data_IF_578776484490
#
_entry.id   IF_578776484490
#
_cell.length_a   1.000
_cell.length_b   1.000
_cell.length_c   1.000
_cell.angle_alpha   90.00
_cell.angle_beta   90.00
_cell.angle_gamma   90.00
#
_symmetry.space_group_name_H-M   'P 1'
#
loop_
_entity.id
_entity.type
_entity.pdbx_description
1 polymer ?
#
# COMPACT_ATOMS: atom_id res chain seq x y z
N UNK A 1 9.77 10.89 -10.76
CA UNK A 1 9.07 10.33 -10.28
C UNK A 1 9.90 9.55 -9.24
N UNK A 2 10.13 9.80 -8.02
CA UNK A 2 11.01 8.97 -7.15
C UNK A 2 10.18 8.01 -6.44
N UNK A 3 9.92 9.02 -5.48
CA UNK A 3 8.74 8.28 -4.35
C UNK A 3 7.70 7.20 -5.15
N UNK A 4 7.16 7.24 -5.71
CA UNK A 4 6.44 6.09 -6.39
C UNK A 4 6.88 4.42 -6.59
N UNK A 5 8.20 4.42 -7.30
CA UNK A 5 8.94 3.81 -7.67
C UNK A 5 9.54 2.94 -6.06
N UNK A 6 10.15 3.83 -5.32
CA UNK A 6 10.36 2.93 -4.12
C UNK A 6 9.17 2.94 -3.37
N UNK A 7 8.08 3.76 -3.24
CA UNK A 7 6.89 2.99 -2.26
C UNK A 7 6.43 1.65 -3.05
N UNK A 8 6.37 1.42 -4.44
CA UNK A 8 6.11 -0.01 -5.14
C UNK A 8 7.09 -0.91 -5.28
N UNK A 9 8.44 -0.75 -4.68
CA UNK A 9 9.51 -1.58 -4.70
C UNK A 9 9.39 -2.36 -2.94
N UNK A 10 8.82 -1.34 -2.26
CA UNK A 10 8.42 -1.41 -0.53
C UNK A 10 7.51 -2.47 -0.28
N UNK A 11 6.01 -2.58 -1.38
CA UNK A 11 4.71 -2.86 -1.29
C UNK A 11 5.42 -4.15 -1.88
N UNK A 12 5.92 -4.91 -2.93
CA UNK A 12 6.58 -6.37 -3.55
C UNK A 12 7.21 -6.59 -2.57
N UNK A 13 8.24 -5.87 -2.32
CA UNK A 13 9.04 -6.58 -1.28
C UNK A 13 8.58 -7.56 -0.43
N UNK A 14 7.07 -6.99 0.07
CA UNK A 14 6.52 -7.84 1.68
C UNK A 14 5.88 -8.73 0.57
N UNK A 15 5.74 -9.01 -0.25
CA UNK A 15 5.32 -10.48 -1.19
C UNK A 15 3.88 -10.93 -1.02
N UNK A 16 2.86 -9.28 -1.08
CA UNK A 16 1.83 -9.40 -1.21
C UNK A 16 0.89 -10.43 -2.35
N UNK A 17 -0.13 -11.21 -1.80
CA UNK A 17 -1.22 -11.83 -2.69
C UNK A 17 -2.60 -10.83 -2.64
N UNK A 18 -3.31 -11.27 -3.41
CA UNK A 18 -4.63 -10.80 -4.37
C UNK A 18 -4.36 -9.12 -4.34
N UNK A 19 -3.23 -9.30 -5.29
CA UNK A 19 -2.94 -7.61 -5.54
C UNK A 19 -4.02 -6.67 -6.57
N UNK A 20 -4.72 -5.95 -6.39
CA UNK A 20 -5.63 -5.01 -7.09
C UNK A 20 -5.36 -3.61 -7.00
N UNK A 21 -5.19 -3.12 -8.10
CA UNK A 21 -5.40 -1.22 -8.23
C UNK A 21 -6.68 -1.45 -8.61
N UNK A 22 -6.74 -0.17 -7.45
CA UNK A 22 -8.09 1.03 -7.50
C UNK A 22 -8.27 1.93 -8.57
N UNK A 23 -9.70 2.51 -8.80
CA UNK A 23 -9.59 3.50 -9.92
C UNK A 23 -9.20 4.84 -9.34
N UNK A 24 -8.56 5.04 -8.27
CA UNK A 24 -8.26 6.15 -7.72
C UNK A 24 -6.84 5.70 -7.90
N UNK A 25 -5.77 4.78 -8.42
CA UNK A 25 -4.68 4.23 -8.28
C UNK A 25 -4.12 3.81 -7.24
N UNK A 26 -4.92 3.69 -6.20
CA UNK A 26 -4.44 3.01 -4.95
C UNK A 26 -4.36 1.39 -5.35
N UNK A 27 -2.77 0.93 -4.71
CA UNK A 27 -2.53 -0.42 -5.09
C UNK A 27 -2.61 -1.31 -3.79
N UNK A 28 -3.68 -2.13 -3.88
CA UNK A 28 -3.99 -2.75 -2.77
C UNK A 28 -3.64 -4.50 -2.73
N UNK A 29 -3.04 -5.37 -1.98
CA UNK A 29 -2.59 -6.58 -1.50
C UNK A 29 -2.93 -6.77 -0.20
N UNK A 30 -2.85 -8.04 -0.15
CA UNK A 30 -3.15 -8.88 1.27
C UNK A 30 -1.58 -9.38 1.65
N UNK A 31 -1.14 -9.52 2.96
CA UNK A 31 -0.03 -10.20 3.73
C UNK A 31 -0.31 -11.24 4.32
N UNK A 32 0.73 -12.14 4.32
CA UNK A 32 0.30 -13.59 5.08
C UNK A 32 0.14 -13.74 6.20
N UNK A 33 -0.09 -12.37 7.16
CA UNK A 33 -0.71 -12.37 8.78
C UNK A 33 -2.03 -12.11 8.54
N UNK A 34 -2.91 -11.64 7.02
CA UNK A 34 -3.89 -10.88 7.06
C UNK A 34 -3.91 -9.65 6.74
N UNK A 35 -3.25 -8.98 6.91
CA UNK A 35 -3.04 -7.55 7.32
C UNK A 35 -2.77 -6.81 5.87
N UNK A 36 -3.62 -5.50 5.53
CA UNK A 36 -3.71 -5.06 4.06
C UNK A 36 -2.34 -4.01 3.74
N UNK A 37 -2.06 -4.60 3.02
CA UNK A 37 -0.81 -3.19 2.29
C UNK A 37 -1.22 -2.36 1.19
N UNK A 38 -1.31 -1.65 1.24
CA UNK A 38 -1.49 -0.11 0.01
C UNK A 38 -0.62 0.53 -0.31
N UNK A 39 -0.60 0.89 -1.45
CA UNK A 39 0.35 2.30 -2.28
C UNK A 39 -0.54 3.45 -2.29
N UNK A 40 -0.62 4.20 -1.92
CA UNK A 40 -1.14 5.07 -2.19
C UNK A 40 -0.29 6.29 -3.25
N UNK A 41 -1.36 6.86 -4.30
CA UNK A 41 -0.44 7.53 -5.37
C UNK A 41 -0.15 8.59 -4.69
N UNK A 42 0.64 9.58 -5.16
CA UNK A 42 1.15 11.19 -4.83
C UNK A 42 -0.44 11.88 -4.79
N UNK A 43 -1.15 11.07 -5.93
CA UNK A 43 -2.31 12.32 -6.12
C UNK A 43 -3.46 12.20 -5.04
N UNK A 44 -3.58 10.79 -4.30
CA UNK A 44 -4.54 10.41 -3.56
C UNK A 44 -4.34 10.97 -2.00
N UNK A 45 -3.22 11.39 -1.69
CA UNK A 45 -2.70 11.71 -0.58
C UNK A 45 -2.01 13.46 -0.29
N UNK A 46 -2.38 14.01 -1.95
CA UNK A 46 -2.06 15.44 -1.58
C UNK A 46 -0.32 15.40 -1.23
N UNK A 47 0.46 14.13 -1.26
CA UNK A 47 1.53 14.21 -1.10
C UNK A 47 2.90 13.47 -1.82
N UNK A 48 3.61 12.66 -1.43
CA UNK A 48 4.73 11.74 -1.46
C UNK A 48 3.70 10.24 -1.80
N UNK A 49 4.23 9.28 -2.67
CA UNK A 49 3.76 8.23 -2.38
C UNK A 49 3.69 7.56 -1.12
N UNK A 50 3.27 6.65 -0.80
CA UNK A 50 3.64 5.98 0.63
C UNK A 50 2.77 4.64 0.72
N UNK A 51 3.50 3.21 1.73
CA UNK A 51 2.98 2.29 1.85
C UNK A 51 1.81 2.73 3.10
N UNK A 52 1.73 2.26 3.26
CA UNK A 52 0.13 1.96 4.52
C UNK A 52 0.01 0.46 4.59
N UNK A 53 0.27 -0.05 6.11
CA UNK A 53 -0.26 -1.27 6.48
C UNK A 53 -1.25 -1.37 7.38
N UNK A 54 -2.66 -1.49 7.09
CA UNK A 54 -3.90 -1.76 7.96
C UNK A 54 -4.29 -3.06 8.45
N UNK A 55 -4.28 -3.11 10.21
CA UNK A 55 -4.18 -4.28 10.21
C UNK A 55 -6.06 -4.41 11.06
N UNK A 56 -6.70 -5.35 10.18
CA UNK A 56 -8.43 -5.42 10.95
C UNK A 56 -8.88 -5.96 11.84
N UNK A 57 -7.69 -6.49 12.89
CA UNK A 57 -7.83 -6.69 14.00
C UNK A 57 -7.62 -6.11 15.18
N UNK A 58 -6.61 -4.74 15.03
CA UNK A 58 -6.51 -3.35 15.98
C UNK A 58 -7.54 -2.28 14.99
N UNK A 59 -7.84 -2.45 14.28
CA UNK A 59 -8.48 -1.39 13.27
C UNK A 59 -7.57 -0.47 12.75
N UNK A 60 -6.53 -0.17 13.02
CA UNK A 60 -5.33 0.77 12.71
C UNK A 60 -4.07 0.83 11.77
N UNK A 61 -4.00 1.90 11.00
CA UNK A 61 -3.12 1.90 10.07
C UNK A 61 -1.52 2.24 10.72
N UNK A 62 -0.67 2.23 10.08
CA UNK A 62 1.03 2.49 9.83
C UNK A 62 1.87 2.85 8.68
N UNK A 63 2.01 3.88 8.57
CA UNK A 63 2.94 4.41 7.29
C UNK A 63 4.26 4.09 7.60
#
# INVERSE_FOLDING_TARGET
MKGSEAALAEFYSQNPTDVSTKPNGTIVGTLADGRTINVHPASSLKGVPTVEIYDPTTKTSAL
#
